data_IF_420068163847
#
_entry.id   IF_420068163847
#
_cell.length_a   1.000
_cell.length_b   1.000
_cell.length_c   1.000
_cell.angle_alpha   90.00
_cell.angle_beta   90.00
_cell.angle_gamma   90.00
#
_symmetry.space_group_name_H-M   'P 1'
#
loop_
_entity.id
_entity.type
_entity.pdbx_description
1 polymer ?
#
# COMPACT_ATOMS: atom_id res chain seq x y z
N UNK A 1 8.24 -4.33 -13.83
CA UNK A 1 8.68 -5.34 -13.13
C UNK A 1 10.24 -4.70 -12.63
N UNK A 2 10.80 -5.15 -11.50
CA UNK A 2 11.17 -4.88 -10.45
C UNK A 2 12.08 -5.89 -10.36
N UNK A 3 13.64 -5.61 -10.53
CA UNK A 3 14.49 -6.35 -10.95
C UNK A 3 15.97 -6.42 -10.18
N UNK A 4 15.77 -5.15 -10.05
CA UNK A 4 17.27 -4.63 -8.91
C UNK A 4 16.88 -2.86 -8.48
N UNK A 5 18.21 -2.15 -8.53
CA UNK A 5 17.91 -1.19 -8.38
C UNK A 5 17.57 -0.24 -6.69
N UNK A 6 17.27 1.01 -6.73
CA UNK A 6 16.79 1.59 -5.66
C UNK A 6 14.84 1.07 -5.54
N UNK A 7 14.61 0.70 -6.59
CA UNK A 7 12.82 0.45 -6.47
C UNK A 7 13.38 -0.86 -5.75
N UNK A 8 13.63 -1.87 -6.21
CA UNK A 8 14.00 -3.48 -5.44
C UNK A 8 14.38 -3.41 -3.30
N UNK A 9 14.71 -2.30 -3.29
CA UNK A 9 15.24 -2.07 -1.76
C UNK A 9 14.27 -1.03 -1.34
N UNK A 10 13.29 -0.56 -1.56
CA UNK A 10 12.55 0.23 -1.60
C UNK A 10 11.11 -0.33 -1.38
N UNK A 11 10.93 -1.38 -2.17
CA UNK A 11 10.07 -2.58 -1.63
C UNK A 11 9.88 -3.70 -0.56
N UNK A 12 11.67 -4.12 -0.50
CA UNK A 12 11.64 -4.71 -0.35
C UNK A 12 11.57 -3.90 1.75
N UNK A 13 12.30 -2.65 1.51
CA UNK A 13 11.74 -2.46 3.25
C UNK A 13 10.26 -1.61 3.56
N UNK A 14 9.67 -1.39 2.40
CA UNK A 14 8.00 -1.07 2.59
C UNK A 14 7.34 -3.26 3.18
N UNK A 15 7.78 -3.75 2.48
CA UNK A 15 7.56 -5.59 2.91
C UNK A 15 7.79 -5.80 4.27
N UNK A 16 8.99 -5.37 4.66
CA UNK A 16 9.81 -5.51 6.08
C UNK A 16 9.11 -5.00 7.35
N UNK A 17 8.65 -3.33 7.03
CA UNK A 17 7.89 -2.21 7.82
C UNK A 17 6.56 -2.77 8.08
N UNK A 18 5.71 -3.18 6.59
CA UNK A 18 4.27 -4.06 7.13
C UNK A 18 4.32 -5.42 8.01
N UNK A 19 5.40 -6.40 7.81
CA UNK A 19 5.82 -7.43 8.70
C UNK A 19 5.86 -6.65 10.14
N UNK A 20 6.72 -5.85 10.58
CA UNK A 20 7.09 -5.26 11.81
C UNK A 20 4.96 -4.81 12.43
N UNK A 21 4.69 -3.99 11.43
CA UNK A 21 3.40 -3.37 12.29
C UNK A 21 1.91 -4.76 12.17
N UNK A 22 2.27 -5.37 11.43
CA UNK A 22 1.67 -6.90 11.57
C UNK A 22 2.10 -7.71 12.69
N UNK A 23 3.20 -7.91 12.92
CA UNK A 23 3.29 -8.32 14.47
C UNK A 23 2.98 -7.74 15.76
N UNK A 24 3.31 -6.32 15.34
CA UNK A 24 2.85 -5.40 16.55
C UNK A 24 1.57 -5.63 16.84
N UNK A 25 0.75 -5.63 15.37
CA UNK A 25 -0.94 -5.88 15.92
C UNK A 25 -1.05 -7.28 16.82
N UNK A 26 -0.50 -8.38 16.33
CA UNK A 26 -0.86 -9.82 16.73
C UNK A 26 -0.29 -9.94 18.18
N UNK A 27 0.69 -9.36 18.61
CA UNK A 27 1.18 -8.89 19.87
C UNK A 27 0.20 -8.66 20.74
N UNK A 28 -0.14 -7.14 19.87
CA UNK A 28 -1.63 -6.04 21.30
C UNK A 28 -3.04 -6.83 21.21
N UNK A 29 -3.24 -8.06 19.77
CA UNK A 29 -4.30 -8.55 19.87
C UNK A 29 -4.52 -9.86 21.07
N UNK A 30 -3.34 -10.22 20.83
CA UNK A 30 -2.77 -11.49 21.83
C UNK A 30 -2.94 -11.07 23.37
N UNK A 31 -2.85 -9.95 23.44
CA UNK A 31 -2.45 -9.33 24.93
C UNK A 31 -4.21 -9.13 25.19
N UNK A 32 -4.68 -8.74 24.66
CA UNK A 32 -6.24 -8.39 24.41
C UNK A 32 -6.94 -9.42 24.77
N UNK A 33 -6.24 -10.69 24.45
CA UNK A 33 -7.44 -12.13 24.90
C UNK A 33 -8.04 -12.35 23.11
N UNK A 34 -7.80 -11.43 21.95
CA UNK A 34 -8.36 -11.74 21.22
C UNK A 34 -8.03 -11.97 20.02
N UNK A 35 -8.40 -12.20 18.83
CA UNK A 35 -8.21 -13.33 17.53
C UNK A 35 -7.14 -12.05 16.59
N UNK A 36 -7.80 -11.05 17.08
CA UNK A 36 -7.54 -9.59 16.16
C UNK A 36 -8.52 -8.56 16.05
N UNK A 37 -7.92 -8.04 15.16
CA UNK A 37 -9.37 -6.78 14.90
C UNK A 37 -9.45 -5.22 14.02
N UNK A 38 -10.15 -4.63 13.79
CA UNK A 38 -10.30 -3.11 13.12
C UNK A 38 -8.69 -2.71 12.82
N UNK A 39 -8.07 -3.00 11.94
CA UNK A 39 -6.62 -2.34 11.25
C UNK A 39 -7.30 -1.02 10.62
N UNK A 40 -6.41 -0.08 10.44
CA UNK A 40 -6.42 1.27 9.11
C UNK A 40 -5.83 0.06 8.16
N UNK A 41 -6.54 0.63 7.04
CA UNK A 41 -5.99 -0.23 5.67
C UNK A 41 -4.75 0.55 5.14
N UNK A 42 -4.64 2.03 5.24
CA UNK A 42 -3.75 3.07 4.71
C UNK A 42 -2.23 2.94 5.13
N UNK A 43 -2.49 2.43 6.87
CA UNK A 43 -1.11 2.43 7.71
C UNK A 43 -0.83 1.42 8.70
N UNK A 44 -1.87 0.36 8.66
CA UNK A 44 -1.61 -0.89 9.15
C UNK A 44 -2.23 -1.43 10.70
N UNK A 45 -2.17 0.21 11.32
CA UNK A 45 -2.11 -0.30 12.52
C UNK A 45 -3.79 -0.74 13.38
N UNK A 46 -3.49 -0.98 14.46
CA UNK A 46 -4.85 -1.43 14.79
C UNK A 46 -5.62 -0.18 15.72
N UNK A 47 -7.12 -0.39 15.23
CA UNK A 47 -7.61 0.72 15.85
C UNK A 47 -8.76 0.31 16.61
N UNK A 48 -9.49 -0.98 16.41
CA UNK A 48 -10.34 -1.14 17.91
C UNK A 48 -10.51 -3.32 17.38
N UNK A 49 -10.65 -3.80 18.11
CA UNK A 49 -11.25 -5.46 18.54
C UNK A 49 -12.41 -5.74 19.24
N UNK A 50 -12.81 -6.91 18.60
CA UNK A 50 -13.92 -7.61 19.10
C UNK A 50 -14.02 -8.44 19.99
N UNK A 51 -14.08 -8.33 21.47
CA UNK A 51 -14.13 -9.10 22.65
C UNK A 51 -14.82 -10.36 22.26
N UNK A 52 -14.70 -11.58 22.34
CA UNK A 52 -15.59 -12.84 22.33
C UNK A 52 -16.67 -12.69 23.85
N UNK A 53 -15.90 -12.43 25.13
CA UNK A 53 -16.52 -12.10 26.01
C UNK A 53 -16.30 -10.88 26.88
N UNK A 54 -15.66 -11.12 28.32
CA UNK A 54 -15.71 -9.63 28.76
C UNK A 54 -14.64 -8.47 28.14
N UNK A 55 -15.23 -7.62 27.93
CA UNK A 55 -14.76 -6.10 27.42
C UNK A 55 -13.51 -5.66 27.96
N UNK A 56 -12.37 -5.53 27.64
CA UNK A 56 -11.18 -4.44 28.50
C UNK A 56 -11.75 -3.11 28.73
N UNK A 57 -11.79 -2.92 30.24
CA UNK A 57 -12.42 -1.49 30.81
C UNK A 57 -11.79 -0.20 29.86
N UNK A 58 -10.89 -0.17 29.25
CA UNK A 58 -10.44 0.69 28.43
C UNK A 58 -11.00 1.37 27.21
N UNK A 59 -12.38 0.07 26.49
CA UNK A 59 -12.68 0.05 25.39
C UNK A 59 -14.00 0.59 25.75
N UNK A 60 -14.48 1.25 24.66
CA UNK A 60 -16.04 1.80 24.62
C UNK A 60 -16.82 0.31 24.84
N UNK A 61 -18.41 0.46 24.32
CA UNK A 61 -19.44 -0.22 23.82
C UNK A 61 -18.94 -0.42 22.23
N UNK A 62 -19.65 -2.52 21.90
CA UNK A 62 -19.10 -2.44 20.48
C UNK A 62 -20.01 -1.66 19.93
N UNK A 63 -19.99 -0.60 18.90
CA UNK A 63 -20.50 -0.48 17.45
C UNK A 63 -21.45 -1.59 17.05
N UNK A 64 -22.17 -1.26 16.09
CA UNK A 64 -23.06 -1.82 15.16
C UNK A 64 -22.35 -3.34 14.66
N UNK A 65 -21.09 -3.06 14.58
CA UNK A 65 -20.36 -4.50 13.90
C UNK A 65 -19.62 -5.44 15.27
N UNK A 66 -19.70 -5.17 16.59
CA UNK A 66 -19.24 -5.62 17.29
C UNK A 66 -17.96 -5.08 17.35
N UNK A 67 -17.38 -4.02 16.97
CA UNK A 67 -16.14 -3.34 17.30
C UNK A 67 -16.22 -2.78 18.35
N UNK A 68 -15.47 -2.77 19.48
CA UNK A 68 -14.66 -1.80 20.71
C UNK A 68 -13.38 -1.16 20.23
N UNK A 69 -13.78 -0.03 20.26
CA UNK A 69 -12.85 1.21 20.47
C UNK A 69 -12.34 1.52 21.54
N UNK A 70 -11.20 1.74 21.85
CA UNK A 70 -10.33 2.15 23.28
C UNK A 70 -10.80 3.71 23.36
N UNK A 71 -11.22 3.24 24.52
CA UNK A 71 -11.71 5.02 25.26
C UNK A 71 -10.81 6.24 25.33
N UNK A 72 -11.25 7.38 24.48
CA UNK A 72 -10.02 8.81 24.49
C UNK A 72 -9.15 8.53 25.90
N UNK A 73 -8.04 8.74 25.72
CA UNK A 73 -7.18 9.08 26.95
C UNK A 73 -6.84 7.73 27.49
N UNK A 74 -7.54 6.62 27.56
CA UNK A 74 -7.09 5.71 27.78
C UNK A 74 -5.42 5.06 27.98
N UNK A 75 -4.74 3.87 28.32
CA UNK A 75 -3.56 3.60 28.65
C UNK A 75 -3.61 2.57 26.63
N UNK A 76 -4.65 2.01 26.60
CA UNK A 76 -4.89 1.65 25.09
C UNK A 76 -4.78 2.34 24.22
N UNK A 77 -5.42 3.51 24.58
CA UNK A 77 -5.48 4.38 23.55
C UNK A 77 -4.37 4.93 23.09
N UNK A 78 -3.55 5.41 24.16
CA UNK A 78 -2.11 5.94 23.68
C UNK A 78 -1.10 5.27 23.24
N UNK A 79 -1.26 3.44 23.74
CA UNK A 79 -0.37 2.39 23.36
C UNK A 79 -0.88 1.96 21.76
N UNK A 80 -2.26 2.03 21.17
CA UNK A 80 -2.71 2.21 20.05
C UNK A 80 -2.40 3.43 18.76
N UNK A 81 -2.44 4.09 19.81
CA UNK A 81 -1.38 5.53 18.94
C UNK A 81 -0.05 5.43 18.74
N UNK A 82 0.74 4.97 19.61
CA UNK A 82 2.00 4.90 19.58
C UNK A 82 2.30 3.64 18.91
N UNK A 83 1.29 2.79 18.26
CA UNK A 83 1.86 1.46 17.75
C UNK A 83 2.34 1.73 16.38
N UNK A 84 3.83 0.99 16.16
CA UNK A 84 4.13 1.04 14.58
C UNK A 84 3.18 1.30 13.47
N UNK A 85 3.43 1.91 12.35
CA UNK A 85 2.72 2.00 11.16
C UNK A 85 3.54 2.29 10.20
N UNK A 86 2.93 1.84 9.28
CA UNK A 86 3.83 1.79 7.86
C UNK A 86 3.02 3.06 6.68
N UNK A 87 3.81 3.63 5.87
CA UNK A 87 2.95 4.80 5.05
C UNK A 87 2.54 3.78 3.77
N UNK A 88 1.52 4.11 3.26
CA UNK A 88 1.11 3.31 2.16
C UNK A 88 1.80 3.30 1.05
N UNK A 89 2.14 2.66 -0.37
CA UNK A 89 2.85 2.10 -1.44
C UNK A 89 2.89 3.78 -1.79
N UNK A 90 1.19 4.52 -1.75
CA UNK A 90 1.66 5.63 -3.40
C UNK A 90 2.23 6.55 -2.63
N UNK A 91 2.25 6.78 -1.42
CA UNK A 91 3.26 7.85 -0.51
C UNK A 91 4.56 7.85 -0.75
N UNK A 92 5.23 6.40 -0.36
CA UNK A 92 6.47 5.75 -0.49
C UNK A 92 6.41 5.84 -1.93
N UNK A 93 6.03 5.18 -2.80
CA UNK A 93 6.54 4.98 -4.32
C UNK A 93 6.67 7.19 -4.41
N UNK A 94 5.58 7.76 -4.50
CA UNK A 94 5.40 8.82 -5.04
C UNK A 94 6.55 9.91 -4.61
N UNK A 95 6.89 9.64 -3.58
CA UNK A 95 8.03 10.98 -2.51
C UNK A 95 9.92 10.31 -3.20
N UNK A 96 9.50 8.58 -2.97
CA UNK A 96 11.10 8.36 -3.35
C UNK A 96 11.32 8.33 -4.91
N UNK A 97 10.21 8.53 -5.73
CA UNK A 97 10.83 8.41 -7.58
C UNK A 97 9.93 9.14 -8.00
N UNK A 98 9.55 10.37 -7.30
CA UNK A 98 9.09 11.77 -7.61
C UNK A 98 8.04 11.19 -8.53
N UNK A 99 6.99 10.17 -8.62
CA UNK A 99 5.63 10.07 -9.43
C UNK A 99 4.53 10.72 -9.25
N UNK A 100 4.40 11.80 -10.16
CA UNK A 100 2.85 12.57 -9.78
C UNK A 100 1.91 11.71 -10.10
N UNK A 101 1.14 12.37 -8.87
CA UNK A 101 -0.03 11.67 -8.68
C UNK A 101 -1.28 12.54 -8.61
N UNK A 102 -0.95 13.80 -9.17
CA UNK A 102 -1.85 14.77 -9.27
C UNK A 102 -1.35 15.48 -10.75
N UNK A 103 -2.29 16.36 -11.60
CA UNK A 103 -1.62 17.34 -12.47
C UNK A 103 -2.36 18.68 -12.00
N UNK A 104 -0.96 19.70 -11.87
CA UNK A 104 -1.65 20.75 -11.86
C UNK A 104 -1.71 21.70 -13.31
N UNK A 105 -2.83 22.29 -13.64
CA UNK A 105 -2.68 22.73 -14.64
C UNK A 105 -3.14 24.23 -15.14
N UNK A 106 -3.15 25.26 -16.15
CA UNK A 106 -3.71 26.35 -16.17
C UNK A 106 -4.84 26.36 -17.86
N UNK A 107 -5.96 27.00 -17.41
CA UNK A 107 -6.71 27.02 -18.55
C UNK A 107 -7.16 28.38 -19.03
N UNK A 108 -6.99 29.23 -20.04
CA UNK A 108 -7.88 30.26 -20.25
C UNK A 108 -7.41 31.56 -18.94
N UNK A 109 -8.06 31.76 -17.69
CA UNK A 109 -7.65 32.91 -16.51
C UNK A 109 -7.34 31.30 -15.48
N UNK A 110 -8.25 30.17 -15.58
CA UNK A 110 -8.48 29.33 -14.46
C UNK A 110 -7.08 28.22 -14.15
N UNK A 111 -6.94 28.46 -12.52
CA UNK A 111 -5.72 27.11 -12.34
C UNK A 111 -6.37 26.37 -11.52
N UNK A 112 -6.11 24.87 -11.84
CA UNK A 112 -6.69 23.45 -11.43
C UNK A 112 -6.16 22.93 -10.88
N UNK A 113 -6.02 21.69 -10.23
CA UNK A 113 -5.68 20.36 -10.49
C UNK A 113 -6.40 19.15 -9.85
N UNK A 114 -5.96 17.97 -10.74
CA UNK A 114 -6.99 16.84 -10.70
C UNK A 114 -5.93 15.45 -10.07
N UNK A 115 -6.61 15.12 -9.49
CA UNK A 115 -5.17 13.56 -8.99
C UNK A 115 -5.84 12.55 -10.46
N UNK A 116 -4.98 11.79 -10.89
CA UNK A 116 -4.15 10.55 -11.69
C UNK A 116 -4.28 9.71 -11.21
N UNK A 117 -4.55 8.29 -11.76
CA UNK A 117 -4.95 7.22 -11.23
C UNK A 117 -5.78 7.05 -10.85
N UNK A 118 -6.13 5.92 -9.65
CA UNK A 118 -7.04 5.31 -8.73
C UNK A 118 -6.74 6.42 -7.56
N UNK A 119 -7.81 6.96 -7.10
CA UNK A 119 -7.87 7.73 -6.05
C UNK A 119 -7.95 6.90 -4.36
N UNK A 120 -6.54 7.75 -3.62
CA UNK A 120 -5.82 7.16 -2.67
C UNK A 120 -5.06 5.94 -2.97
N UNK A 121 -4.96 5.45 -4.28
CA UNK A 121 -4.00 4.04 -4.83
C UNK A 121 -3.64 4.41 -6.13
N UNK A 122 -3.04 5.40 -6.10
CA UNK A 122 -2.36 6.13 -7.41
C UNK A 122 -1.53 5.11 -8.25
N UNK A 123 -0.24 4.77 -7.33
CA UNK A 123 0.67 4.11 -7.22
C UNK A 123 0.50 3.06 -6.30
N UNK A 124 1.39 1.81 -6.47
CA UNK A 124 1.88 0.57 -5.38
C UNK A 124 2.26 -0.10 -5.73
N UNK A 125 2.89 -1.06 -5.03
CA UNK A 125 3.41 -2.50 -5.14
C UNK A 125 2.76 -3.90 -5.41
N UNK A 126 3.36 -4.58 -6.32
CA UNK A 126 2.68 -5.59 -6.86
C UNK A 126 3.70 -6.70 -6.01
N UNK A 127 3.76 -7.64 -5.19
CA UNK A 127 4.20 -8.85 -4.89
C UNK A 127 3.73 -9.90 -4.65
N UNK A 128 4.39 -11.13 -4.70
CA UNK A 128 3.75 -12.84 -4.58
C UNK A 128 4.66 -13.34 -3.27
N UNK A 129 5.68 -12.88 -2.90
CA UNK A 129 6.11 -13.26 -1.33
C UNK A 129 7.25 -12.45 -1.22
N UNK A 130 7.72 -12.51 0.37
CA UNK A 130 8.88 -11.54 0.70
C UNK A 130 10.06 -11.92 -0.46
N UNK A 131 10.20 -12.68 -1.08
CA UNK A 131 11.41 -12.80 -2.46
C UNK A 131 10.62 -12.32 -3.56
N UNK A 132 9.80 -12.08 -3.67
CA UNK A 132 9.53 -12.03 -5.10
C UNK A 132 8.58 -12.80 -5.33
N UNK A 133 8.30 -12.86 -7.21
CA UNK A 133 8.60 -11.71 -8.38
C UNK A 133 7.98 -10.40 -7.73
N UNK A 134 8.73 -9.08 -7.73
CA UNK A 134 8.17 -7.64 -7.69
C UNK A 134 8.10 -7.15 -8.62
N UNK A 135 6.73 -6.19 -8.52
CA UNK A 135 6.71 -5.07 -10.13
C UNK A 135 5.71 -4.12 -9.17
N UNK A 136 5.20 -3.07 -9.90
CA UNK A 136 5.00 -1.92 -9.13
C UNK A 136 4.07 -1.36 -10.15
N UNK A 137 2.83 -0.66 -9.92
CA UNK A 137 2.01 0.33 -10.99
C UNK A 137 1.98 1.52 -10.91
N UNK A 138 2.48 2.70 -11.48
CA UNK A 138 2.05 4.08 -11.78
C UNK A 138 1.05 4.51 -12.42
N UNK A 139 0.60 5.79 -12.46
CA UNK A 139 -0.60 6.56 -13.76
C UNK A 139 0.50 6.15 -14.40
N UNK A 140 -0.55 6.68 -16.12
CA UNK A 140 0.26 6.84 -17.20
C UNK A 140 0.13 8.16 -17.37
N UNK A 141 1.15 9.08 -16.64
CA UNK A 141 1.61 10.56 -16.44
C UNK A 141 1.96 10.84 -17.88
N UNK A 142 2.22 10.51 -19.04
CA UNK A 142 2.61 11.56 -20.26
C UNK A 142 1.23 11.36 -21.05
N UNK A 143 0.63 10.09 -20.68
CA UNK A 143 -0.86 10.11 -21.66
C UNK A 143 -1.84 10.89 -20.45
N UNK A 144 -1.68 10.74 -19.30
CA UNK A 144 -2.52 11.73 -18.64
C UNK A 144 -2.12 13.53 -19.34
N UNK A 145 -0.90 13.87 -19.26
CA UNK A 145 -0.31 14.93 -19.61
C UNK A 145 -0.75 15.16 -21.38
N UNK A 146 -0.67 14.32 -22.18
CA UNK A 146 -1.26 14.55 -23.71
C UNK A 146 -2.08 14.71 -23.70
N UNK A 147 -3.64 13.68 -22.73
CA UNK A 147 -4.97 14.68 -22.82
C UNK A 147 -5.44 15.90 -22.37
N UNK A 148 -4.50 16.29 -21.77
CA UNK A 148 -4.78 17.72 -20.86
C UNK A 148 -4.38 18.87 -21.66
N UNK A 149 -3.59 18.46 -23.07
CA UNK A 149 -2.66 19.44 -23.24
C UNK A 149 -3.99 19.12 -24.97
N UNK A 150 -4.30 18.53 -25.36
CA UNK A 150 -5.23 18.23 -26.37
C UNK A 150 -6.51 18.83 -25.97
N UNK A 151 -7.04 18.90 -24.83
CA UNK A 151 -8.02 20.11 -24.19
C UNK A 151 -7.98 21.10 -24.10
N UNK A 152 -6.63 21.68 -24.82
CA UNK A 152 -6.18 23.47 -24.50
C UNK A 152 -5.58 23.62 -23.20
N UNK A 153 -5.27 22.41 -22.05
CA UNK A 153 -5.00 23.03 -21.35
C UNK A 153 -3.00 23.07 -21.21
N UNK A 154 -2.32 24.27 -20.18
CA UNK A 154 -1.41 23.87 -19.96
C UNK A 154 -0.86 23.22 -18.43
N UNK A 155 -0.53 21.87 -18.88
CA UNK A 155 -0.15 20.79 -17.47
C UNK A 155 1.01 21.59 -16.99
N UNK A 156 1.77 21.69 -15.56
CA UNK A 156 3.07 22.05 -15.12
C UNK A 156 3.52 21.03 -14.95
N UNK A 157 4.94 21.48 -14.26
CA UNK A 157 6.17 20.57 -13.67
C UNK A 157 5.73 20.18 -12.36
N UNK A 158 6.03 19.10 -11.59
CA UNK A 158 6.82 18.12 -12.60
C UNK A 158 6.05 17.09 -13.38
N UNK A 159 5.02 17.38 -13.33
CA UNK A 159 3.76 15.81 -14.06
C UNK A 159 4.23 16.02 -15.81
N UNK A 160 4.88 17.18 -16.25
CA UNK A 160 4.97 17.59 -17.63
C UNK A 160 6.38 17.13 -18.51
N UNK A 161 7.27 17.04 -17.55
CA UNK A 161 8.97 16.91 -17.77
C UNK A 161 8.79 15.01 -17.24
N UNK A 162 8.10 14.45 -16.54
CA UNK A 162 8.16 12.86 -15.92
C UNK A 162 8.43 12.29 -16.77
N UNK A 163 9.23 11.44 -16.67
CA UNK A 163 10.01 9.56 -17.71
C UNK A 163 9.74 9.02 -16.60
N UNK A 164 8.54 8.12 -17.13
CA UNK A 164 8.54 6.71 -15.93
C UNK A 164 9.60 5.62 -15.93
N UNK A 165 10.80 6.23 -15.91
CA UNK A 165 11.86 5.45 -16.02
C UNK A 165 13.13 5.43 -14.95
N UNK A 166 12.48 4.13 -14.47
CA UNK A 166 13.51 3.67 -12.63
C UNK A 166 14.43 2.62 -12.74
N UNK A 167 16.13 2.85 -12.09
CA UNK A 167 16.69 2.03 -12.20
C UNK A 167 16.43 0.41 -11.64
N UNK A 168 16.75 -0.39 -12.40
CA UNK A 168 16.46 -1.62 -11.72
C UNK A 168 14.97 -2.31 -12.36
N UNK A 169 14.24 -1.49 -13.28
CA UNK A 169 13.20 -1.67 -13.37
C UNK A 169 12.60 -1.70 -15.16
N UNK A 170 12.04 -2.54 -15.61
CA UNK A 170 11.61 -3.00 -16.80
C UNK A 170 10.07 -2.73 -17.22
N UNK A 171 9.36 -1.88 -18.31
CA UNK A 171 7.85 -2.01 -18.43
C UNK A 171 7.53 -3.88 -19.19
N UNK A 172 6.56 -3.88 -17.86
CA UNK A 172 6.06 -4.95 -18.13
C UNK A 172 4.51 -4.91 -19.01
N UNK A 173 3.85 -5.82 -19.80
CA UNK A 173 2.19 -5.65 -20.24
C UNK A 173 1.84 -6.80 -18.93
N UNK A 174 0.43 -6.20 -18.79
CA UNK A 174 -0.57 -7.24 -17.76
C UNK A 174 -0.37 -8.48 -18.03
N UNK A 175 -0.30 -8.65 -19.58
CA UNK A 175 -0.36 -10.50 -20.14
C UNK A 175 1.04 -11.28 -19.14
N UNK A 176 2.11 -10.23 -19.21
CA UNK A 176 3.56 -10.94 -19.37
C UNK A 176 3.40 -11.34 -17.34
N UNK A 177 2.83 -10.16 -16.48
CA UNK A 177 2.34 -9.94 -14.96
C UNK A 177 1.81 -11.38 -14.72
N UNK A 178 0.71 -11.47 -15.75
CA UNK A 178 -0.02 -12.45 -15.39
C UNK A 178 0.34 -14.10 -15.30
N UNK A 179 0.91 -14.05 -16.83
CA UNK A 179 2.13 -15.33 -16.12
C UNK A 179 2.93 -15.67 -15.92
N UNK A 180 3.64 -14.64 -14.86
CA UNK A 180 4.36 -14.82 -13.94
C UNK A 180 4.21 -15.29 -12.89
N UNK A 181 2.57 -14.22 -12.36
CA UNK A 181 1.48 -15.03 -11.12
C UNK A 181 1.49 -16.78 -11.15
N UNK A 182 0.97 -17.21 -12.65
CA UNK A 182 0.58 -18.11 -12.89
C UNK A 182 1.87 -19.33 -12.65
N UNK A 183 3.07 -18.87 -12.93
CA UNK A 183 4.32 -19.88 -12.55
C UNK A 183 4.80 -19.87 -11.29
N UNK A 184 4.57 -18.64 -10.59
CA UNK A 184 4.99 -19.00 -8.96
C UNK A 184 4.13 -19.58 -8.39
N UNK A 185 2.61 -19.80 -9.06
CA UNK A 185 1.61 -20.60 -8.38
C UNK A 185 1.81 -21.48 -8.42
N UNK A 186 2.47 -22.20 -9.73
CA UNK A 186 2.46 -23.81 -9.91
C UNK A 186 3.72 -24.23 -9.70
N UNK A 187 4.89 -23.23 -9.41
CA UNK A 187 5.99 -24.12 -8.70
C UNK A 187 5.38 -24.23 -7.10
N UNK A 188 4.99 -22.93 -6.75
CA UNK A 188 4.58 -22.79 -5.32
C UNK A 188 3.72 -25.05 -4.64
N UNK A 189 2.83 -25.02 -5.72
CA UNK A 189 1.91 -26.23 -5.78
C UNK A 189 2.68 -27.57 -5.55
N UNK A 190 3.64 -27.39 -6.97
CA UNK A 190 4.95 -28.44 -7.17
C UNK A 190 5.65 -28.51 -5.53
N UNK A 191 6.19 -27.59 -4.93
CA UNK A 191 7.12 -28.02 -3.74
C UNK A 191 5.87 -28.38 -2.65
N UNK A 192 4.77 -27.70 -2.54
CA UNK A 192 3.72 -28.07 -1.17
C UNK A 192 3.70 -29.76 -1.63
N UNK A 193 3.53 -30.27 -2.70
CA UNK A 193 3.16 -31.45 -2.94
C UNK A 193 4.12 -32.26 -2.78
N UNK A 194 5.51 -32.21 -2.82
CA UNK A 194 6.67 -33.11 -2.75
C UNK A 194 7.13 -33.14 -1.54
N UNK A 195 6.70 -31.77 -0.58
CA UNK A 195 6.95 -31.75 0.62
C UNK A 195 6.28 -32.38 1.69
N UNK A 196 4.91 -32.81 1.04
CA UNK A 196 3.62 -33.88 2.03
C UNK A 196 3.97 -35.20 1.63
N UNK A 197 5.27 -35.78 0.77
CA UNK A 197 5.81 -36.83 -0.11
C UNK A 197 6.74 -37.22 1.00
N UNK A 198 7.28 -36.42 1.66
CA UNK A 198 8.74 -36.31 2.94
C UNK A 198 8.25 -36.66 4.20
#
# INVERSE_FOLDING_TARGET
MIEGGAVLELIKAHIAKRKLVQAAVQEMAKELGVEGGVTNRLEGNLLGVIFPGDRHPDFKAPDRNGVCYPKKNSEWAKRLAAAPRYQPASIVISDALGVPTDLHYTSQNCYGSTGIGHPFQECGFLYLSESGPFAMWIPDVPGEVALMEAEGKTVKDPAKSFVPEFDGCRRIDREEWDFVVAQYQLQKKRKQAEGEKA
#
